data_IF_283832455833
#
_entry.id   IF_283832455833
#
_cell.length_a   1.000
_cell.length_b   1.000
_cell.length_c   1.000
_cell.angle_alpha   90.00
_cell.angle_beta   90.00
_cell.angle_gamma   90.00
#
_symmetry.space_group_name_H-M   'P 1'
#
loop_
_entity.id
_entity.type
_entity.pdbx_description
1 polymer ?
#
# COMPACT_ATOMS: atom_id res chain seq x y z
N UNK A 1 -21.28 1.69 -3.80
CA UNK A 1 -19.43 1.69 -4.75
C UNK A 1 -18.96 1.87 -2.83
N UNK A 2 -18.10 1.56 -2.24
CA UNK A 2 -17.35 1.73 -1.41
C UNK A 2 -15.65 1.28 -1.44
N UNK A 3 -15.31 2.29 -0.70
CA UNK A 3 -13.71 2.14 -0.59
C UNK A 3 -13.76 1.35 0.83
N UNK A 4 -12.57 0.15 0.32
CA UNK A 4 -12.49 -0.36 1.73
C UNK A 4 -10.68 -0.84 1.93
N UNK A 5 -10.38 -1.01 3.29
CA UNK A 5 -9.13 -1.75 3.21
C UNK A 5 -9.32 -2.53 4.37
N UNK A 6 -8.38 -3.87 3.95
CA UNK A 6 -8.13 -4.92 5.08
C UNK A 6 -6.61 -5.05 5.15
N UNK A 7 -6.48 -5.50 6.50
CA UNK A 7 -5.03 -5.62 6.48
C UNK A 7 -4.44 -5.73 7.62
N UNK A 8 -3.03 -5.77 7.65
CA UNK A 8 -2.73 -5.81 9.37
C UNK A 8 -1.25 -5.53 8.97
N UNK A 9 -0.47 -4.76 10.13
CA UNK A 9 0.52 -4.06 10.14
C UNK A 9 1.58 -4.50 11.54
N UNK A 10 2.65 -3.96 11.32
CA UNK A 10 3.63 -3.54 12.87
C UNK A 10 2.86 -3.73 13.87
N UNK A 11 1.36 -2.71 14.15
CA UNK A 11 1.21 -2.34 14.49
C UNK A 11 -0.08 -3.94 15.59
N UNK A 12 -0.56 -4.34 14.74
CA UNK A 12 -1.75 -5.02 14.62
C UNK A 12 -1.65 -6.87 14.88
N UNK A 13 -0.02 -6.93 13.94
CA UNK A 13 0.29 -8.29 14.08
C UNK A 13 1.97 -8.36 14.45
N UNK A 14 2.48 -9.55 15.18
CA UNK A 14 3.60 -9.87 15.05
C UNK A 14 4.29 -10.59 13.78
N UNK A 15 5.61 -10.64 13.69
CA UNK A 15 6.57 -10.82 12.67
C UNK A 15 5.98 -12.04 12.17
N UNK A 16 5.81 -13.10 13.13
CA UNK A 16 5.69 -14.91 12.25
C UNK A 16 4.37 -14.66 12.20
N UNK A 17 3.38 -14.10 11.73
CA UNK A 17 1.69 -13.85 11.36
C UNK A 17 1.93 -13.07 10.09
N UNK A 18 2.79 -11.89 10.15
CA UNK A 18 2.76 -11.40 9.10
C UNK A 18 3.35 -11.94 7.77
N UNK A 19 4.70 -12.21 8.36
CA UNK A 19 5.36 -13.59 6.89
C UNK A 19 4.63 -14.46 6.52
N UNK A 20 3.31 -15.55 7.30
CA UNK A 20 2.66 -15.86 6.27
C UNK A 20 1.92 -15.73 5.71
N UNK A 21 1.74 -14.09 5.81
CA UNK A 21 0.37 -13.37 5.05
C UNK A 21 1.01 -12.69 3.70
N UNK A 22 2.29 -12.58 3.59
CA UNK A 22 2.95 -11.75 2.85
C UNK A 22 3.24 -12.29 1.43
N UNK A 23 2.65 -11.27 0.26
CA UNK A 23 2.48 -11.65 -1.06
C UNK A 23 3.96 -11.11 -1.99
N UNK A 24 4.46 -12.04 -2.10
CA UNK A 24 5.94 -11.81 -2.99
C UNK A 24 5.10 -10.98 -4.24
N UNK A 25 6.35 -10.49 -4.82
CA UNK A 25 5.86 -9.92 -6.04
C UNK A 25 5.81 -10.85 -7.41
N UNK A 26 6.45 -12.34 -7.68
CA UNK A 26 5.92 -13.21 -8.14
C UNK A 26 4.22 -13.52 -8.26
N UNK A 27 3.84 -13.67 -7.23
CA UNK A 27 2.20 -14.12 -6.95
C UNK A 27 1.47 -13.01 -6.50
N UNK A 28 1.85 -11.43 -7.23
CA UNK A 28 0.67 -10.23 -7.30
C UNK A 28 -0.58 -10.73 -8.18
N UNK A 29 0.21 -10.73 -9.49
CA UNK A 29 -0.92 -11.29 -10.53
C UNK A 29 -1.91 -12.23 -10.23
N UNK A 30 -1.60 -13.06 -10.23
CA UNK A 30 -2.40 -14.44 -9.07
C UNK A 30 -3.67 -13.82 -8.05
N UNK A 31 -2.87 -12.76 -7.39
CA UNK A 31 -3.48 -12.64 -5.98
C UNK A 31 -4.40 -11.97 -6.37
N UNK A 32 -4.13 -10.81 -7.36
CA UNK A 32 -5.21 -9.30 -7.41
C UNK A 32 -6.35 -9.67 -8.44
N UNK A 33 -5.67 -10.93 -9.65
CA UNK A 33 -6.70 -11.55 -10.59
C UNK A 33 -7.65 -12.49 -9.65
N UNK A 34 -7.44 -12.91 -8.40
CA UNK A 34 -8.45 -13.51 -7.69
C UNK A 34 -9.51 -12.97 -6.66
N UNK A 35 -8.76 -11.73 -6.19
CA UNK A 35 -9.41 -10.82 -5.31
C UNK A 35 -10.72 -10.13 -6.20
N UNK A 36 -9.77 -9.94 -7.88
CA UNK A 36 -11.29 -9.27 -8.64
C UNK A 36 -12.11 -10.52 -9.54
N UNK A 37 -12.06 -11.33 -9.02
CA UNK A 37 -13.13 -12.92 -9.23
C UNK A 37 -13.89 -12.91 -8.15
N UNK A 38 -14.07 -12.12 -7.24
CA UNK A 38 -15.01 -12.22 -6.00
C UNK A 38 -16.36 -10.99 -6.73
N UNK A 39 -17.73 -11.72 -6.33
CA UNK A 39 -18.77 -10.66 -7.01
C UNK A 39 -18.96 -9.52 -6.51
N UNK A 40 -18.55 -9.09 -5.65
CA UNK A 40 -18.73 -7.74 -4.66
C UNK A 40 -17.35 -6.82 -4.52
N UNK A 41 -16.12 -7.84 -5.20
CA UNK A 41 -15.19 -6.71 -5.42
C UNK A 41 -14.87 -6.11 -7.21
N UNK A 42 -14.91 -5.13 -6.88
CA UNK A 42 -14.89 -4.11 -8.15
C UNK A 42 -13.43 -3.80 -8.59
N UNK A 43 -12.75 -3.50 -7.96
CA UNK A 43 -11.59 -3.10 -8.07
C UNK A 43 -10.95 -3.69 -6.79
N UNK A 44 -9.23 -3.94 -7.15
CA UNK A 44 -8.18 -4.83 -5.70
C UNK A 44 -6.96 -4.52 -6.08
N UNK A 45 -6.42 -3.81 -5.18
CA UNK A 45 -5.30 -4.10 -5.16
C UNK A 45 -4.38 -4.49 -3.69
N UNK A 46 -2.95 -4.79 -3.59
CA UNK A 46 -2.13 -5.39 -2.60
C UNK A 46 -0.84 -4.65 -2.32
N UNK A 47 -1.00 -3.75 -0.79
CA UNK A 47 0.47 -3.32 -0.45
C UNK A 47 0.98 -4.63 0.58
N UNK A 48 2.17 -5.00 -0.09
CA UNK A 48 2.08 -6.15 0.86
C UNK A 48 4.27 -5.89 1.03
N UNK A 49 4.09 -5.61 1.91
CA UNK A 49 5.73 -4.97 2.82
C UNK A 49 6.05 -6.08 3.95
N UNK A 50 7.73 -5.59 4.41
CA UNK A 50 8.40 -6.33 5.31
C UNK A 50 7.15 -5.89 6.83
N UNK A 51 6.48 -4.74 6.93
CA UNK A 51 5.85 -3.91 7.98
C UNK A 51 4.31 -4.03 8.03
N UNK A 52 3.64 -4.78 6.37
CA UNK A 52 2.29 -4.60 6.39
C UNK A 52 1.87 -5.17 5.12
N UNK A 53 0.92 -5.87 5.18
CA UNK A 53 -0.12 -6.41 4.57
C UNK A 53 -1.53 -6.05 4.06
N UNK A 54 -1.91 -4.99 3.17
CA UNK A 54 -2.86 -3.81 3.30
C UNK A 54 -3.34 -4.40 1.77
N UNK A 55 -4.90 -5.12 1.60
CA UNK A 55 -6.00 -4.77 0.44
C UNK A 55 -6.65 -3.91 0.37
N UNK A 56 -6.61 -3.29 -0.53
CA UNK A 56 -7.12 -1.52 -1.18
C UNK A 56 -8.50 -2.20 -1.69
N UNK A 57 -9.77 -2.26 -1.88
CA UNK A 57 -10.79 -2.76 -2.56
C UNK A 57 -11.73 -1.63 -2.61
N UNK A 58 -12.79 -1.86 -3.61
CA UNK A 58 -13.97 -1.19 -4.46
C UNK A 58 -14.99 -2.29 -4.05
N UNK A 59 -15.55 -2.07 -3.36
CA UNK A 59 -16.95 -3.20 -3.80
C UNK A 59 -18.36 -2.13 -3.89
N UNK A 60 -18.90 -3.16 -4.35
CA UNK A 60 -20.37 -3.18 -4.44
C UNK A 60 -21.38 -3.00 -3.11
N UNK A 61 -21.15 -4.09 -2.47
CA UNK A 61 -21.36 -4.19 -1.29
C UNK A 61 -20.65 -4.39 -0.27
N UNK A 62 -19.99 -3.78 1.15
CA UNK A 62 -19.26 -3.47 1.70
C UNK A 62 -19.26 -4.84 2.93
N UNK A 63 -20.32 -5.02 3.03
CA UNK A 63 -20.32 -6.54 3.95
C UNK A 63 -19.84 -7.64 3.36
N UNK A 64 -20.39 -7.86 2.58
CA UNK A 64 -20.12 -9.04 1.65
C UNK A 64 -18.52 -8.87 0.86
N UNK A 65 -18.25 -7.99 0.35
CA UNK A 65 -17.06 -7.57 -0.33
C UNK A 65 -15.67 -7.72 1.13
N UNK A 66 -15.66 -7.58 2.05
CA UNK A 66 -15.10 -7.35 3.60
C UNK A 66 -14.71 -8.96 3.81
N UNK A 67 -16.29 -9.77 3.76
CA UNK A 67 -15.85 -11.21 3.74
C UNK A 67 -15.25 -11.57 2.80
N UNK A 68 -15.23 -11.68 1.38
CA UNK A 68 -14.55 -12.27 0.15
C UNK A 68 -13.07 -11.84 0.74
N UNK A 69 -12.64 -10.49 1.13
CA UNK A 69 -11.30 -10.30 1.60
C UNK A 69 -10.43 -10.70 2.23
N UNK A 70 -11.03 -10.94 3.37
CA UNK A 70 -11.17 -12.09 4.88
C UNK A 70 -10.67 -13.87 4.46
N UNK A 71 -11.72 -14.05 3.30
CA UNK A 71 -11.42 -15.30 2.69
C UNK A 71 -10.53 -15.46 2.11
N UNK A 72 -9.86 -14.89 1.03
CA UNK A 72 -9.06 -14.13 -0.27
C UNK A 72 -7.68 -14.75 1.19
N UNK A 73 -7.94 -13.74 2.68
CA UNK A 73 -6.42 -14.43 3.58
C UNK A 73 -6.32 -15.42 3.85
N UNK A 74 -7.09 -15.99 4.40
CA UNK A 74 -7.88 -17.31 5.15
C UNK A 74 -6.92 -18.41 3.79
N UNK A 75 -7.44 -18.18 3.03
CA UNK A 75 -7.05 -19.14 1.68
C UNK A 75 -5.70 -18.86 1.31
N UNK A 76 -4.84 -17.72 1.15
CA UNK A 76 -3.46 -17.45 0.92
C UNK A 76 -2.43 -18.02 2.14
N UNK A 77 -3.38 -17.60 3.36
CA UNK A 77 -1.94 -18.44 4.68
C UNK A 77 -2.30 -19.41 4.74
N UNK A 78 -3.30 -20.42 3.96
CA UNK A 78 -3.70 -21.94 5.04
C UNK A 78 -4.11 -21.40 6.78
N UNK A 79 -4.45 -20.52 7.07
CA UNK A 79 -5.03 -20.27 8.36
C UNK A 79 -6.46 -20.04 8.10
N UNK A 80 -6.98 -20.72 9.19
CA UNK A 80 -8.46 -20.56 9.06
C UNK A 80 -8.84 -18.87 9.69
N UNK A 81 -9.61 -18.65 9.49
CA UNK A 81 -10.41 -16.97 9.73
C UNK A 81 -10.45 -16.16 11.19
N UNK A 82 -10.59 -17.34 11.77
CA UNK A 82 -10.78 -17.27 13.45
C UNK A 82 -9.20 -17.02 13.92
N UNK A 83 -8.39 -17.11 13.28
CA UNK A 83 -6.88 -17.11 13.99
C UNK A 83 -6.52 -15.55 13.33
N UNK A 84 -6.76 -15.48 12.06
CA UNK A 84 -6.19 -14.13 11.38
C UNK A 84 -7.14 -12.81 12.15
N UNK A 85 -8.44 -13.37 12.01
CA UNK A 85 -9.20 -12.27 12.81
C UNK A 85 -8.73 -11.16 13.85
N UNK A 86 -8.11 -11.51 15.03
CA UNK A 86 -7.47 -10.80 15.68
C UNK A 86 -6.33 -9.81 15.59
N UNK A 87 -5.68 -10.10 14.23
CA UNK A 87 -4.82 -8.95 14.09
C UNK A 87 -5.34 -8.28 12.17
N UNK A 88 -6.27 -8.13 11.99
CA UNK A 88 -6.65 -7.46 11.40
C UNK A 88 -7.16 -6.32 11.49
N UNK A 89 -7.15 -5.70 10.67
CA UNK A 89 -8.07 -4.18 10.92
C UNK A 89 -8.88 -3.86 9.53
N UNK A 90 -10.08 -3.47 9.41
CA UNK A 90 -10.33 -2.96 8.38
C UNK A 90 -10.92 -1.53 8.58
N UNK A 91 -11.19 -0.61 7.39
CA UNK A 91 -11.73 0.65 7.68
C UNK A 91 -11.98 1.28 6.04
N UNK A 92 -13.44 1.56 6.22
CA UNK A 92 -14.12 1.89 5.08
C UNK A 92 -13.86 3.67 4.99
N UNK A 93 -14.51 3.99 3.63
CA UNK A 93 -14.61 4.91 3.10
C UNK A 93 -13.33 5.86 3.42
N UNK A 94 -13.84 7.55 4.12
CA UNK A 94 -12.99 8.15 4.67
C UNK A 94 -11.75 7.92 5.52
N UNK A 95 -12.03 6.40 6.77
CA UNK A 95 -10.90 6.20 7.28
C UNK A 95 -9.92 5.49 6.23
N UNK A 96 -10.11 4.34 5.28
CA UNK A 96 -9.46 3.69 4.38
C UNK A 96 -8.71 5.03 3.50
N UNK A 97 -8.99 6.31 2.81
CA UNK A 97 -8.82 7.01 2.41
C UNK A 97 -7.48 7.84 3.28
N UNK A 98 -7.69 8.33 4.48
CA UNK A 98 -7.07 8.79 5.25
C UNK A 98 -6.07 7.76 5.47
N UNK A 99 -6.00 6.67 5.89
CA UNK A 99 -5.17 5.60 6.31
C UNK A 99 -4.18 5.40 5.04
N UNK A 100 -4.48 5.14 4.41
CA UNK A 100 -3.67 5.17 2.37
C UNK A 100 -2.67 6.47 2.62
N UNK A 101 -3.11 7.61 2.74
CA UNK A 101 -2.55 8.97 2.56
C UNK A 101 -1.78 8.98 4.12
N UNK A 102 -1.97 8.43 5.14
CA UNK A 102 -1.09 8.33 6.48
C UNK A 102 0.13 7.13 6.10
N UNK A 103 -0.41 6.20 5.78
CA UNK A 103 0.51 5.67 4.74
C UNK A 103 1.93 5.83 4.10
N UNK A 104 1.37 6.65 3.02
CA UNK A 104 2.18 7.46 1.99
C UNK A 104 3.16 8.19 2.64
N UNK A 105 2.69 9.17 3.66
CA UNK A 105 3.37 9.83 4.12
C UNK A 105 4.37 9.61 5.06
N UNK A 106 4.54 8.31 5.54
CA UNK A 106 4.87 7.37 6.59
C UNK A 106 4.73 7.66 7.91
N UNK A 107 3.81 8.19 8.18
CA UNK A 107 2.75 8.10 9.36
C UNK A 107 2.41 7.07 10.02
N UNK A 108 2.28 6.03 9.47
CA UNK A 108 1.93 4.64 10.38
C UNK A 108 2.99 3.94 9.75
N UNK A 109 4.11 4.25 9.64
CA UNK A 109 5.37 3.56 9.26
C UNK A 109 6.35 3.27 10.75
N UNK A 110 6.79 1.89 10.80
CA UNK A 110 7.12 1.65 11.81
C UNK A 110 8.39 2.62 12.32
N UNK A 111 8.83 3.34 11.63
CA UNK A 111 10.28 4.45 11.81
C UNK A 111 9.19 5.99 10.75
N UNK A 112 8.68 6.60 12.02
CA UNK A 112 7.87 7.67 11.33
C UNK A 112 8.91 8.48 10.33
N UNK A 113 8.14 9.01 9.43
CA UNK A 113 9.02 9.38 7.97
C UNK A 113 9.63 8.63 7.57
N UNK A 114 9.71 7.77 7.25
CA UNK A 114 10.60 6.60 6.55
C UNK A 114 10.23 6.68 5.08
N UNK A 115 11.30 7.11 4.59
CA UNK A 115 11.19 7.16 2.89
C UNK A 115 10.69 5.87 1.88
N UNK A 116 10.73 5.05 2.21
CA UNK A 116 10.35 3.70 1.82
C UNK A 116 9.27 3.37 1.29
N UNK A 117 8.65 3.71 2.16
CA UNK A 117 7.09 3.83 1.95
C UNK A 117 6.13 3.90 0.99
N UNK A 118 6.82 5.53 0.73
CA UNK A 118 6.10 6.28 -0.26
C UNK A 118 6.33 5.31 -1.61
N UNK A 119 7.90 4.53 -1.93
CA UNK A 119 8.43 3.72 -2.46
C UNK A 119 7.24 2.81 -2.83
N UNK A 120 6.83 2.59 -2.09
CA UNK A 120 6.29 0.85 -2.04
C UNK A 120 4.91 1.38 -2.66
N UNK A 121 4.29 2.26 -1.60
CA UNK A 121 2.78 2.94 -2.31
C UNK A 121 2.93 3.07 -3.98
N UNK A 122 3.77 3.71 -3.98
CA UNK A 122 3.82 3.92 -6.22
C UNK A 122 3.93 2.97 -6.55
N UNK A 123 4.46 1.70 -6.21
CA UNK A 123 4.63 0.39 -7.03
C UNK A 123 3.88 -0.27 -6.70
N UNK A 124 3.12 -0.49 -5.62
CA UNK A 124 1.72 -1.22 -5.55
C UNK A 124 0.57 -0.54 -6.74
N UNK A 125 0.48 0.85 -6.86
CA UNK A 125 -0.08 1.15 -7.87
C UNK A 125 0.55 0.91 -9.07
N UNK A 126 1.80 0.77 -9.15
CA UNK A 126 1.70 0.36 -10.84
C UNK A 126 1.50 -0.71 -11.20
N UNK A 127 1.68 -1.98 -10.34
CA UNK A 127 1.39 -3.09 -10.17
C UNK A 127 -0.17 -3.20 -10.24
N UNK A 128 -1.01 -3.01 -9.56
CA UNK A 128 -2.21 -2.80 -9.43
C UNK A 128 -2.34 -2.17 -10.99
N UNK A 129 -2.31 -1.19 -11.60
CA UNK A 129 -2.87 -0.77 -12.87
C UNK A 129 -2.44 -2.07 -14.19
N UNK A 130 -0.80 -2.95 -13.65
CA UNK A 130 -0.47 -3.24 -15.03
C UNK A 130 -1.52 -4.97 -15.05
N UNK A 131 -1.61 -5.02 -13.37
CA UNK A 131 -2.37 -6.64 -13.47
C UNK A 131 -4.04 -6.28 -13.44
N UNK A 132 -4.43 -4.93 -14.23
CA UNK A 132 -5.92 -4.89 -14.31
C UNK A 132 -6.65 -4.80 -12.68
N UNK A 133 -5.72 -4.56 -11.40
CA UNK A 133 -6.77 -4.80 -10.83
C UNK A 133 -7.67 -3.54 -10.26
N UNK A 134 -6.58 -2.28 -10.74
CA UNK A 134 -7.04 -0.84 -10.03
C UNK A 134 -7.55 -0.34 -11.19
N UNK A 135 -8.72 0.23 -11.14
CA UNK A 135 -10.42 0.62 -12.37
C UNK A 135 -9.54 2.52 -11.57
N UNK A 136 -11.07 3.13 -11.63
CA UNK A 136 -10.88 4.51 -11.69
C UNK A 136 -10.88 5.18 -10.41
N UNK A 137 -11.03 4.34 -9.36
CA UNK A 137 -11.53 4.60 -8.08
C UNK A 137 -10.16 4.58 -7.08
N UNK A 138 -9.52 3.58 -7.33
CA UNK A 138 -8.39 3.43 -6.63
C UNK A 138 -7.12 4.07 -7.37
N UNK A 139 -7.25 3.85 -8.51
CA UNK A 139 -6.16 5.14 -9.67
C UNK A 139 -6.26 6.28 -8.83
N UNK A 140 -7.50 7.14 -8.88
CA UNK A 140 -7.57 8.28 -8.42
C UNK A 140 -6.79 8.39 -7.13
N UNK A 141 -7.75 7.45 -5.91
CA UNK A 141 -6.93 7.55 -4.21
C UNK A 141 -6.00 7.17 -4.25
N UNK A 142 -4.80 6.37 -5.22
CA UNK A 142 -3.68 6.11 -5.29
C UNK A 142 -2.55 7.16 -5.88
N UNK A 143 -3.19 8.05 -6.77
CA UNK A 143 -2.39 9.38 -7.21
C UNK A 143 -2.78 10.60 -6.01
N UNK A 144 -3.45 10.53 -5.48
CA UNK A 144 -3.99 11.88 -4.19
C UNK A 144 -2.86 11.31 -3.17
N UNK A 145 -2.91 9.73 -2.65
CA UNK A 145 -2.19 9.31 -1.66
C UNK A 145 -0.48 9.67 -1.53
N UNK A 146 -0.01 9.23 -2.98
CA UNK A 146 0.97 9.90 -3.62
C UNK A 146 1.48 11.45 -3.76
N UNK A 147 0.58 12.22 -3.92
CA UNK A 147 1.16 13.44 -3.99
C UNK A 147 1.26 14.02 -3.11
N UNK A 148 -0.11 13.45 -1.79
CA UNK A 148 -0.56 13.71 -0.33
C UNK A 148 0.78 13.42 0.61
N UNK A 149 1.25 12.02 0.15
CA UNK A 149 2.74 11.66 0.74
C UNK A 149 4.21 12.84 0.25
N UNK A 150 4.04 13.30 -0.94
CA UNK A 150 4.91 14.10 -1.30
C UNK A 150 4.87 15.71 -0.61
N UNK A 151 3.94 15.89 -0.64
CA UNK A 151 3.40 17.29 -0.04
C UNK A 151 4.13 17.33 1.55
N UNK A 152 3.61 16.48 2.08
CA UNK A 152 3.75 16.06 3.14
C UNK A 152 5.27 16.09 3.82
N UNK A 153 6.12 15.56 3.13
CA UNK A 153 7.71 15.19 3.42
C UNK A 153 8.14 16.76 2.33
N UNK A 154 7.89 17.40 1.65
CA UNK A 154 8.12 18.66 1.39
C UNK A 154 7.91 20.33 2.43
N UNK A 155 6.64 20.00 2.43
CA UNK A 155 6.37 21.10 3.57
C UNK A 155 6.70 20.87 5.46
N UNK A 156 7.21 19.41 5.65
CA UNK A 156 7.39 19.14 6.68
C UNK A 156 8.68 18.88 7.45
N UNK A 157 8.93 18.59 8.21
CA UNK A 157 10.63 18.20 8.75
C UNK A 157 10.26 16.70 8.64
N UNK A 158 9.39 15.99 8.47
CA UNK A 158 9.19 14.63 8.62
C UNK A 158 10.07 13.94 7.87
N UNK A 159 10.68 14.52 6.80
CA UNK A 159 11.35 13.55 5.33
C UNK A 159 12.98 14.55 6.32
N UNK A 160 13.29 15.02 6.89
CA UNK A 160 14.66 15.08 7.92
C UNK A 160 14.73 14.45 8.83
N UNK A 161 15.77 13.68 9.11
CA UNK A 161 15.95 12.86 10.20
C UNK A 161 15.35 12.02 10.34
N UNK A 162 14.35 11.04 9.59
CA UNK A 162 13.79 9.73 9.40
C UNK A 162 14.88 8.55 9.22
N UNK A 163 14.75 8.43 10.60
CA UNK A 163 15.60 6.62 11.04
C UNK A 163 15.02 5.77 10.35
N UNK A 164 15.69 5.56 9.19
CA UNK A 164 15.48 4.00 8.28
C UNK A 164 15.28 3.04 9.06
N UNK A 165 14.58 1.32 8.87
CA UNK A 165 14.89 0.24 9.41
C UNK A 165 16.02 -0.06 10.29
N UNK A 166 16.88 0.54 8.76
CA UNK A 166 18.13 0.07 8.65
C UNK A 166 19.26 0.80 9.49
N UNK A 167 19.07 2.40 9.98
CA UNK A 167 19.46 3.09 10.61
C UNK A 167 19.33 2.39 12.05
N UNK A 168 17.65 2.48 12.69
CA UNK A 168 17.26 1.63 13.87
C UNK A 168 17.96 0.68 13.97
N UNK A 169 18.41 -0.48 13.15
CA UNK A 169 18.72 -1.96 13.04
C UNK A 169 20.30 -1.40 13.66
N UNK A 170 21.42 -0.93 13.01
CA UNK A 170 22.44 -0.30 13.48
C UNK A 170 22.35 0.32 14.98
N UNK A 171 21.44 1.09 15.28
CA UNK A 171 21.36 2.15 16.77
C UNK A 171 21.26 0.64 17.35
N UNK A 172 20.63 -0.01 17.31
CA UNK A 172 20.11 -0.96 18.67
C UNK A 172 21.59 -1.89 18.15
N UNK A 173 22.15 -1.88 17.37
CA UNK A 173 23.59 -2.78 17.25
C UNK A 173 24.67 -2.18 17.65
N UNK A 174 24.66 -0.90 18.15
CA UNK A 174 25.37 -0.13 19.26
C UNK A 174 25.05 0.36 20.51
N UNK A 175 23.64 -0.05 20.70
CA UNK A 175 23.60 0.22 22.20
C UNK A 175 23.32 -1.17 23.11
N UNK A 176 23.39 -2.59 21.90
CA UNK A 176 23.76 -3.74 22.41
C UNK A 176 24.93 -4.24 22.48
N UNK A 177 25.85 -3.97 22.00
CA UNK A 177 27.61 -4.01 21.66
C UNK A 177 28.25 -3.18 22.54
N UNK A 178 27.66 -2.15 23.24
CA UNK A 178 28.61 -1.28 23.84
C UNK A 178 29.25 -0.33 23.05
N UNK A 179 30.48 -1.05 22.04
CA UNK A 179 31.41 -0.32 21.12
C UNK A 179 31.01 -0.87 19.76
N UNK A 180 30.72 -0.31 18.70
CA UNK A 180 30.58 -1.26 17.84
C UNK A 180 31.64 -0.71 16.59
N UNK A 181 32.83 -0.20 17.36
CA UNK A 181 33.75 0.47 16.27
C UNK A 181 34.74 -0.81 16.66
N UNK A 182 34.51 -1.61 17.32
CA UNK A 182 35.43 -2.91 18.03
C UNK A 182 34.87 -3.86 17.34
N UNK A 183 33.70 -4.37 16.74
CA UNK A 183 33.12 -5.45 16.58
C UNK A 183 33.71 -5.76 14.65
N UNK A 184 33.58 -6.85 14.28
CA UNK A 184 33.51 -6.89 12.93
C UNK A 184 32.03 -7.41 12.56
N UNK A 185 31.70 -6.91 11.61
CA UNK A 185 30.55 -7.01 11.25
C UNK A 185 30.29 -7.96 9.70
N UNK A 186 29.40 -8.22 9.44
CA UNK A 186 28.57 -9.01 8.61
C UNK A 186 27.23 -8.30 7.85
N UNK A 187 27.32 -8.36 6.61
CA UNK A 187 25.89 -8.31 6.26
C UNK A 187 25.09 -9.22 5.16
N UNK A 188 24.48 -10.02 5.42
CA UNK A 188 23.65 -11.08 4.31
C UNK A 188 22.68 -10.15 3.42
N UNK A 189 23.21 -10.14 2.42
CA UNK A 189 22.27 -9.58 1.46
C UNK A 189 23.18 -8.01 0.56
N UNK A 190 22.80 -7.49 -0.73
CA UNK A 190 23.66 -6.82 -1.52
C UNK A 190 22.37 -5.73 -1.72
N UNK A 191 21.19 -5.89 -1.32
CA UNK A 191 20.28 -4.83 -2.12
C UNK A 191 20.20 -3.57 -1.30
N UNK A 192 19.06 -2.94 -1.65
CA UNK A 192 18.91 -1.30 -1.09
C UNK A 192 18.80 -1.22 0.63
N UNK A 193 18.68 -2.66 1.19
CA UNK A 193 18.30 -2.54 2.73
C UNK A 193 20.34 -2.61 3.08
N UNK A 194 20.82 -3.67 2.71
CA UNK A 194 22.25 -3.65 2.83
C UNK A 194 22.96 -2.01 2.37
N UNK A 195 22.69 -1.65 1.29
CA UNK A 195 23.37 -0.24 1.30
C UNK A 195 22.80 0.89 1.97
N UNK A 196 21.91 0.92 3.08
CA UNK A 196 21.40 1.96 4.36
C UNK A 196 22.21 1.52 5.09
N UNK A 197 22.39 -0.03 5.53
CA UNK A 197 22.79 -0.63 6.72
C UNK A 197 24.66 0.00 6.23
N UNK A 198 25.32 -0.03 4.94
CA UNK A 198 26.76 0.25 5.11
C UNK A 198 26.89 1.46 5.18
N UNK A 199 26.02 2.69 4.66
CA UNK A 199 25.74 4.18 4.77
C UNK A 199 25.94 4.60 6.39
N UNK A 200 25.37 4.17 6.83
CA UNK A 200 24.84 4.07 8.66
C UNK A 200 25.89 3.70 9.75
N UNK A 201 26.54 2.32 9.02
CA UNK A 201 27.23 1.67 9.85
C UNK A 201 28.99 2.59 9.68
N UNK A 202 29.22 2.63 8.26
CA UNK A 202 30.61 3.29 8.03
C UNK A 202 31.08 4.59 8.69
N UNK A 203 30.36 5.79 9.14
CA UNK A 203 30.23 6.24 10.30
C UNK A 203 31.05 6.08 11.86
N UNK A 204 30.27 4.93 11.77
CA UNK A 204 30.55 4.38 13.41
C UNK A 204 31.97 3.58 12.96
N UNK A 205 32.57 3.49 11.93
CA UNK A 205 34.18 3.03 12.02
C UNK A 205 34.17 1.53 12.64
N UNK A 206 33.40 0.54 12.02
CA UNK A 206 33.25 -1.04 12.54
C UNK A 206 34.97 -1.88 12.34
N UNK A 207 35.61 -2.20 13.10
CA UNK A 207 36.71 -3.27 12.74
C UNK A 207 36.64 -3.72 11.47
N UNK A 208 35.87 -4.42 10.94
CA UNK A 208 36.00 -5.12 9.58
C UNK A 208 34.20 -4.76 9.25
N UNK A 209 34.04 -4.68 7.70
CA UNK A 209 32.58 -4.79 7.48
C UNK A 209 32.97 -5.76 5.81
N UNK A 210 32.09 -6.94 6.15
CA UNK A 210 32.08 -7.88 5.46
C UNK A 210 30.50 -7.99 4.53
N UNK A 211 30.51 -8.56 3.23
CA UNK A 211 29.21 -8.17 2.78
C UNK A 211 29.18 -9.40 2.06
N UNK A 212 27.90 -10.92 2.16
CA UNK A 212 27.63 -11.72 1.80
C UNK A 212 26.55 -11.18 0.98
N UNK A 213 26.62 -12.05 -0.12
CA UNK A 213 25.62 -11.88 -1.57
C UNK A 213 25.60 -13.48 -2.05
N UNK A 214 24.57 -13.82 -2.70
CA UNK A 214 24.23 -15.05 -3.84
C UNK A 214 25.28 -14.92 -5.17
N UNK A 215 25.23 -13.49 -5.34
CA UNK A 215 26.27 -13.40 -6.48
C UNK A 215 27.07 -12.75 -6.42
N UNK A 216 28.51 -12.43 -6.73
CA UNK A 216 30.19 -11.61 -5.85
C UNK A 216 29.84 -10.30 -6.45
N UNK A 217 28.83 -10.42 -8.08
CA UNK A 217 28.55 -9.16 -9.01
C UNK A 217 27.45 -8.17 -7.88
N UNK A 218 26.80 -8.51 -7.85
CA UNK A 218 25.75 -8.01 -6.34
C UNK A 218 25.79 -7.21 -5.43
N UNK A 219 27.62 -7.98 -4.59
CA UNK A 219 28.26 -7.34 -3.47
C UNK A 219 29.07 -6.32 -4.08
N UNK A 220 30.04 -6.16 -5.36
CA UNK A 220 30.48 -5.55 -6.06
C UNK A 220 30.43 -4.53 -6.46
N UNK A 221 28.46 -4.04 -7.02
CA UNK A 221 27.89 -3.04 -7.06
C UNK A 221 27.35 -2.36 -5.69
N UNK A 222 27.71 -3.06 -5.18
CA UNK A 222 27.17 -2.45 -3.59
C UNK A 222 28.52 -1.88 -3.42
N UNK A 223 29.25 -2.58 -3.05
CA UNK A 223 31.03 -2.15 -3.03
C UNK A 223 31.82 -0.45 -4.02
N UNK A 224 30.79 -0.69 -4.68
CA UNK A 224 31.39 -0.03 -6.09
C UNK A 224 30.67 1.97 -5.63
N UNK A 225 29.70 1.76 -4.44
CA UNK A 225 29.16 3.08 -4.25
C UNK A 225 30.01 3.56 -3.10
N UNK A 226 30.63 2.79 -2.23
CA UNK A 226 31.10 2.99 -0.85
C UNK A 226 33.08 3.37 -1.42
N UNK A 227 33.57 3.53 -2.34
CA UNK A 227 34.77 3.65 -2.78
C UNK A 227 36.36 3.84 -1.56
N UNK A 228 35.71 4.31 -0.87
CA UNK A 228 36.45 4.57 0.49
C UNK A 228 36.61 3.54 1.61
N UNK A 229 35.47 2.85 1.44
CA UNK A 229 35.10 2.08 2.49
C UNK A 229 35.93 0.46 1.75
N UNK A 230 36.62 -0.02 3.43
CA UNK A 230 37.17 -1.97 2.79
C UNK A 230 36.11 -2.27 3.13
N UNK A 231 35.45 -2.93 1.91
CA UNK A 231 34.50 -3.64 2.37
C UNK A 231 34.78 -4.99 1.60
N UNK A 232 34.93 -6.30 2.81
CA UNK A 232 35.36 -7.12 2.18
C UNK A 232 34.07 -8.05 1.34
N UNK A 233 33.95 -8.84 0.07
CA UNK A 233 32.92 -9.31 -0.33
C UNK A 233 32.81 -10.90 -0.54
N UNK A 234 32.05 -11.11 -0.41
CA UNK A 234 32.23 -13.53 -0.18
C UNK A 234 30.77 -13.20 -0.81
N UNK A 235 30.42 -14.81 -1.07
CA UNK A 235 29.46 -15.61 -1.72
C UNK A 235 28.69 -16.35 -0.43
N UNK A 236 27.53 -16.45 -0.41
CA UNK A 236 26.99 -17.17 0.36
C UNK A 236 26.88 -18.51 0.83
N UNK A 237 28.44 -19.31 0.01
CA UNK A 237 28.67 -20.42 0.18
C UNK A 237 29.79 -19.94 1.07
N UNK A 238 30.64 -18.91 1.46
CA UNK A 238 31.36 -18.91 2.37
C UNK A 238 30.62 -18.10 3.58
N UNK A 239 29.33 -18.20 3.84
CA UNK A 239 28.75 -17.83 4.80
C UNK A 239 28.92 -18.53 6.61
N UNK A 240 29.80 -19.44 6.59
CA UNK A 240 29.70 -19.86 7.40
C UNK A 240 31.43 -19.63 8.58
N UNK A 241 32.11 -19.30 7.26
CA UNK A 241 33.72 -18.77 7.58
C UNK A 241 33.49 -17.38 8.02
N UNK A 242 32.42 -16.69 7.32
CA UNK A 242 32.40 -14.99 8.02
C UNK A 242 31.77 -15.40 8.92
N UNK A 243 30.82 -15.76 9.22
CA UNK A 243 29.66 -15.77 10.36
C UNK A 243 30.63 -16.05 11.70
N UNK A 244 31.40 -17.31 11.27
CA UNK A 244 32.65 -17.50 12.13
C UNK A 244 33.48 -16.68 13.10
N UNK A 245 33.90 -15.56 12.10
CA UNK A 245 34.21 -14.47 12.48
C UNK A 245 33.88 -13.18 13.12
N UNK A 246 32.45 -13.34 12.41
CA UNK A 246 31.65 -12.00 12.77
C UNK A 246 31.33 -11.84 14.29
N UNK A 247 30.75 -10.57 15.05
CA UNK A 247 30.27 -10.36 16.40
C UNK A 247 29.20 -9.95 15.80
N UNK A 248 28.82 -9.05 14.76
CA UNK A 248 27.62 -8.63 14.59
C UNK A 248 27.22 -8.68 13.32
N UNK A 249 26.05 -9.73 12.98
CA UNK A 249 25.50 -9.76 11.52
C UNK A 249 23.96 -9.47 11.54
N UNK A 250 24.02 -8.35 9.82
CA UNK A 250 22.98 -8.12 9.66
C UNK A 250 21.77 -9.05 8.59
N UNK A 251 21.05 -9.40 8.44
CA UNK A 251 20.21 -10.18 7.34
C UNK A 251 19.39 -9.53 6.73
N UNK A 252 19.39 -9.22 5.28
CA UNK A 252 18.48 -8.47 4.58
C UNK A 252 18.36 -8.69 3.58
N UNK A 253 18.37 -10.19 3.20
CA UNK A 253 17.78 -10.66 1.91
C UNK A 253 16.62 -11.10 0.95
N UNK A 254 16.10 -11.37 0.11
CA UNK A 254 14.62 -11.66 -0.40
C UNK A 254 14.41 -12.89 0.07
N UNK A 255 15.02 -13.94 0.79
CA UNK A 255 14.77 -15.36 0.98
C UNK A 255 13.59 -15.48 1.66
N UNK A 256 12.73 -16.65 1.28
CA UNK A 256 11.46 -16.72 1.90
C UNK A 256 11.54 -17.78 2.77
N UNK A 257 12.77 -18.60 3.16
CA UNK A 257 13.12 -19.36 3.87
C UNK A 257 14.13 -19.14 4.86
N UNK A 258 14.12 -19.16 6.11
CA UNK A 258 15.06 -19.19 7.05
C UNK A 258 16.92 -19.13 6.82
N UNK A 259 17.76 -18.95 6.32
CA UNK A 259 19.11 -19.13 6.22
C UNK A 259 19.56 -19.63 7.51
N UNK A 260 19.73 -18.88 8.75
CA UNK A 260 19.80 -19.16 10.18
C UNK A 260 19.20 -19.97 10.72
N UNK A 261 19.46 -21.09 11.70
CA UNK A 261 18.72 -22.02 12.62
C UNK A 261 19.58 -22.27 13.57
N UNK A 262 18.82 -22.58 14.65
CA UNK A 262 19.69 -23.36 15.57
C UNK A 262 20.85 -24.69 15.22
N UNK A 263 20.43 -25.19 14.24
CA UNK A 263 21.29 -26.51 13.98
C UNK A 263 22.48 -25.85 12.65
N UNK A 264 22.09 -24.80 12.22
CA UNK A 264 23.33 -24.31 11.58
C UNK A 264 24.27 -23.27 12.24
N UNK A 265 24.03 -22.64 13.36
CA UNK A 265 24.76 -21.87 14.09
C UNK A 265 25.07 -23.05 15.26
N UNK A 266 25.31 -23.58 15.81
CA UNK A 266 25.47 -24.58 16.14
C UNK A 266 26.81 -25.67 15.62
N UNK A 267 27.19 -25.58 14.23
CA UNK A 267 27.89 -25.96 13.61
C UNK A 267 29.36 -24.60 13.12
N UNK A 268 28.34 -23.42 13.15
CA UNK A 268 29.37 -22.18 12.40
C UNK A 268 29.89 -21.70 13.82
N UNK A 269 29.35 -21.54 14.82
CA UNK A 269 30.05 -21.26 16.06
C UNK A 269 30.26 -21.96 16.85
N UNK A 270 31.96 -21.72 17.56
CA UNK A 270 32.60 -22.58 18.64
C UNK A 270 31.42 -22.02 19.77
N UNK A 271 31.30 -23.44 20.99
CA UNK A 271 30.30 -23.32 21.77
C UNK A 271 30.74 -21.93 22.73
N UNK A 272 30.05 -21.22 23.27
CA UNK A 272 30.35 -19.94 24.14
C UNK A 272 30.88 -18.35 23.39
N UNK A 273 30.95 -18.44 22.22
CA UNK A 273 31.09 -17.48 21.29
C UNK A 273 30.10 -16.11 20.57
N UNK A 274 30.14 -15.53 21.47
CA UNK A 274 29.30 -14.40 21.66
C UNK A 274 29.14 -13.70 20.22
N UNK A 275 27.85 -14.09 19.28
CA UNK A 275 27.47 -13.15 18.26
C UNK A 275 25.72 -12.72 18.33
N UNK A 276 25.78 -11.67 17.82
CA UNK A 276 24.28 -10.56 17.83
C UNK A 276 23.87 -10.41 16.35
N UNK A 277 22.67 -10.99 16.00
CA UNK A 277 21.87 -11.59 14.80
C UNK A 277 20.80 -10.27 14.80
N UNK A 278 20.99 -9.14 13.90
CA UNK A 278 19.94 -8.48 13.60
C UNK A 278 19.22 -8.65 12.17
N UNK A 279 18.19 -9.18 12.18
CA UNK A 279 17.35 -9.59 11.10
C UNK A 279 16.14 -8.62 11.03
N UNK A 280 16.51 -8.02 9.68
CA UNK A 280 15.45 -6.59 9.16
C UNK A 280 14.80 -7.39 7.89
N UNK A 281 14.81 -8.65 7.87
CA UNK A 281 14.07 -9.44 6.63
C UNK A 281 12.51 -9.38 7.03
N UNK A 282 11.78 -9.54 5.79
CA UNK A 282 10.43 -10.50 5.87
C UNK A 282 10.16 -10.50 4.65
N UNK A 283 10.06 -12.16 4.93
CA UNK A 283 10.07 -13.26 5.69
C UNK A 283 11.15 -13.28 6.33
N UNK A 284 11.55 -13.96 7.46
CA UNK A 284 12.79 -13.75 8.61
C UNK A 284 13.75 -14.51 7.73
N UNK A 285 15.34 -14.24 8.01
CA UNK A 285 15.95 -14.56 7.29
C UNK A 285 16.69 -15.53 8.72
N UNK A 286 16.13 -15.26 9.81
CA UNK A 286 16.78 -16.04 11.18
C UNK A 286 15.96 -16.71 11.44
N UNK A 287 15.75 -17.98 12.09
CA UNK A 287 14.59 -18.58 12.82
C UNK A 287 14.67 -17.68 14.27
N UNK A 288 13.57 -18.53 14.44
CA UNK A 288 13.12 -17.67 16.26
C UNK A 288 14.38 -18.79 17.02
N UNK A 289 14.25 -20.04 16.87
CA UNK A 289 14.89 -20.95 17.41
C UNK A 289 16.86 -21.05 17.58
N UNK A 290 17.18 -19.68 16.95
CA UNK A 290 18.22 -19.45 16.96
C UNK A 290 18.67 -18.48 18.55
N UNK A 291 17.74 -17.80 19.16
CA UNK A 291 17.69 -17.46 20.64
C UNK A 291 18.21 -18.97 21.44
N UNK A 292 17.44 -19.92 21.58
CA UNK A 292 18.01 -21.03 22.37
C UNK A 292 19.30 -21.25 22.55
N UNK A 293 20.04 -20.97 22.02
CA UNK A 293 21.64 -20.84 21.91
C UNK A 293 21.82 -19.69 22.83
N UNK A 294 22.61 -19.77 24.04
CA UNK A 294 22.63 -18.90 25.02
C UNK A 294 23.75 -17.42 25.02
N UNK A 295 24.93 -18.23 23.54
CA UNK A 295 25.88 -17.22 23.26
C UNK A 295 25.14 -16.35 22.18
N UNK A 296 23.95 -16.62 21.75
CA UNK A 296 23.66 -16.06 20.39
C UNK A 296 22.29 -14.79 20.74
N UNK A 297 22.34 -14.08 20.39
CA UNK A 297 21.44 -13.16 20.35
C UNK A 297 20.91 -12.41 18.83
N UNK A 298 19.41 -12.75 18.51
CA UNK A 298 18.41 -12.80 17.64
C UNK A 298 17.81 -11.65 17.79
N UNK A 299 17.92 -10.18 17.21
CA UNK A 299 16.84 -9.62 17.07
C UNK A 299 16.14 -9.35 15.65
N UNK A 300 14.45 -9.30 15.61
CA UNK A 300 13.87 -8.85 14.50
C UNK A 300 13.66 -7.63 14.19
N UNK A 301 12.96 -7.29 12.93
CA UNK A 301 12.21 -6.07 12.90
C UNK A 301 11.39 -5.51 14.27
N UNK A 302 10.79 -6.60 15.14
CA UNK A 302 10.02 -5.83 16.00
C UNK A 302 10.80 -5.26 17.00
N UNK A 303 11.77 -5.77 17.28
CA UNK A 303 12.65 -5.39 18.41
C UNK A 303 13.68 -4.03 18.52
N UNK A 304 13.07 -3.52 16.85
CA UNK A 304 13.60 -2.06 16.79
C UNK A 304 12.59 -1.05 17.31
N UNK A 305 11.28 -1.47 17.50
CA UNK A 305 10.62 -0.59 18.32
C UNK A 305 10.75 0.27 19.44
N UNK A 306 11.53 -0.43 20.22
CA UNK A 306 12.64 0.27 21.79
C UNK A 306 13.61 1.48 21.08
N UNK A 307 14.20 1.11 19.84
CA UNK A 307 14.63 2.27 20.02
C UNK A 307 14.31 3.65 19.62
N UNK A 308 13.03 3.20 18.40
CA UNK A 308 12.35 4.22 17.36
C UNK A 308 11.90 5.20 18.93
N UNK A 309 11.46 4.14 19.70
CA UNK A 309 10.63 5.11 21.08
C UNK A 309 11.11 6.35 21.91
N UNK A 310 12.43 6.38 21.84
CA UNK A 310 13.28 7.07 22.29
C UNK A 310 13.17 8.61 21.79
N UNK A 311 12.92 9.02 20.38
CA UNK A 311 12.90 10.18 19.74
C UNK A 311 11.16 10.79 19.86
N UNK A 312 10.43 10.50 20.65
CA UNK A 312 9.27 11.15 20.44
C UNK A 312 8.67 12.42 20.42
N UNK A 313 9.00 13.30 21.54
CA UNK A 313 8.67 14.43 21.85
C UNK A 313 8.72 15.26 20.28
N UNK A 314 10.21 15.33 19.92
CA UNK A 314 9.91 16.15 18.62
C UNK A 314 9.08 15.59 17.38
N UNK A 315 8.93 14.50 17.36
CA UNK A 315 8.05 13.69 16.17
C UNK A 315 6.73 13.67 16.54
N UNK A 316 6.37 14.08 17.51
CA UNK A 316 5.13 13.80 18.09
C UNK A 316 4.63 15.62 17.02
N UNK A 317 5.31 16.37 17.15
CA UNK A 317 4.79 18.16 16.55
C UNK A 317 4.65 17.68 15.31
N UNK A 318 6.02 17.07 14.60
CA UNK A 318 6.02 17.04 13.23
C UNK A 318 5.29 15.91 12.71
N UNK A 319 4.31 14.80 13.50
CA UNK A 319 3.31 14.49 12.56
C UNK A 319 2.06 15.02 12.72
N UNK A 320 1.72 15.65 13.79
CA UNK A 320 0.69 16.66 14.02
C UNK A 320 0.67 17.67 12.75
N UNK A 321 1.65 18.35 12.32
CA UNK A 321 1.63 19.27 11.13
C UNK A 321 1.47 18.09 9.86
N UNK A 322 1.99 17.45 9.87
CA UNK A 322 1.95 16.25 9.07
C UNK A 322 0.16 15.48 8.61
N UNK A 323 -0.29 15.78 9.81
CA UNK A 323 -1.58 15.37 9.89
C UNK A 323 -2.81 16.50 9.40
N UNK A 324 -2.46 17.27 9.81
CA UNK A 324 -3.35 18.71 8.97
C UNK A 324 -3.02 18.69 7.84
N UNK A 325 -1.69 18.86 7.12
CA UNK A 325 -1.95 18.21 5.45
C UNK A 325 -3.01 17.20 4.93
N UNK A 326 -2.52 16.05 5.36
CA UNK A 326 -3.63 15.02 5.69
C UNK A 326 -5.26 15.23 5.52
N UNK A 327 -5.48 16.42 6.10
CA UNK A 327 -7.02 16.49 6.35
C UNK A 327 -7.54 17.12 5.01
N UNK A 328 -6.71 17.98 4.81
CA UNK A 328 -6.85 19.15 3.20
C UNK A 328 -7.21 18.20 1.95
N UNK A 329 -5.99 17.09 2.37
CA UNK A 329 -6.23 15.82 0.79
C UNK A 329 -7.59 14.82 1.23
N UNK A 330 -7.88 14.55 1.75
CA UNK A 330 -9.16 13.82 2.62
C UNK A 330 -10.25 14.74 1.66
N UNK A 331 -10.05 15.78 2.07
CA UNK A 331 -11.10 16.64 1.94
C UNK A 331 -11.49 16.44 0.56
N UNK A 332 -10.51 17.28 0.05
CA UNK A 332 -10.60 17.18 -1.87
C UNK A 332 -10.71 16.13 -2.55
N UNK A 333 -10.30 14.83 -1.49
CA UNK A 333 -10.43 13.61 -2.02
C UNK A 333 -12.61 12.96 -1.90
N UNK A 334 -12.60 13.35 -0.98
CA UNK A 334 -14.27 13.11 -1.10
C UNK A 334 -15.15 14.38 -1.37
N UNK A 335 -14.90 15.37 -1.79
CA UNK A 335 -15.23 16.25 -2.64
C UNK A 335 -15.14 15.65 -3.98
N UNK A 336 -14.08 14.97 -4.41
CA UNK A 336 -14.35 14.22 -5.73
C UNK A 336 -14.84 12.86 -5.97
N UNK A 337 -14.97 12.07 -4.88
CA UNK A 337 -16.05 11.24 -4.98
C UNK A 337 -17.32 11.71 -4.98
N UNK A 338 -17.45 13.05 -3.96
CA UNK A 338 -19.04 13.03 -4.12
C UNK A 338 -19.53 13.40 -5.83
N UNK A 339 -18.68 13.85 -6.25
CA UNK A 339 -18.74 14.42 -8.29
C UNK A 339 -19.08 13.36 -8.70
N UNK A 340 -18.69 11.98 -8.04
CA UNK A 340 -18.62 10.97 -9.25
C UNK A 340 -20.59 10.50 -9.21
N UNK A 341 -21.55 10.37 -7.85
CA UNK A 341 -22.47 10.44 -7.58
C UNK A 341 -23.41 11.09 -8.32
N UNK A 342 -22.86 12.64 -8.37
CA UNK A 342 -23.55 13.68 -9.36
C UNK A 342 -23.45 13.31 -10.64
N UNK A 343 -22.54 13.25 -11.76
CA UNK A 343 -22.54 12.60 -12.56
C UNK A 343 -22.87 11.32 -13.34
N UNK A 344 -22.98 10.71 -12.17
CA UNK A 344 -24.12 9.25 -12.55
C UNK A 344 -25.35 9.27 -12.99
N UNK A 345 -26.02 9.91 -11.45
CA UNK A 345 -27.63 10.43 -11.59
C UNK A 345 -27.48 11.22 -12.85
N UNK A 346 -26.54 11.95 -13.04
CA UNK A 346 -26.84 13.35 -14.37
C UNK A 346 -27.03 12.11 -15.31
N UNK A 347 -26.17 11.50 -15.49
CA UNK A 347 -26.09 10.80 -16.97
C UNK A 347 -27.21 9.77 -17.27
N UNK A 348 -27.66 8.92 -15.87
CA UNK A 348 -28.68 8.19 -15.75
C UNK A 348 -30.36 8.74 -15.73
N UNK A 349 -30.21 10.11 -15.41
CA UNK A 349 -31.46 10.88 -16.21
C UNK A 349 -31.07 10.88 -17.64
N UNK A 350 -30.14 11.80 -18.41
CA UNK A 350 -30.28 12.23 -19.36
C UNK A 350 -30.53 10.93 -20.43
N UNK A 351 -29.84 9.86 -20.15
CA UNK A 351 -30.21 8.39 -21.27
C UNK A 351 -31.34 8.03 -21.16
N UNK A 352 -31.93 7.81 -19.55
CA UNK A 352 -33.40 7.90 -19.52
C UNK A 352 -34.18 8.56 -20.44
N UNK A 353 -34.36 9.83 -20.88
CA UNK A 353 -34.94 11.03 -21.36
C UNK A 353 -34.68 10.96 -22.99
N UNK A 354 -33.74 10.61 -23.04
CA UNK A 354 -33.06 10.34 -24.69
C UNK A 354 -33.74 8.67 -24.71
N UNK A 355 -33.78 7.93 -23.74
CA UNK A 355 -35.04 6.72 -24.77
C UNK A 355 -36.10 7.33 -24.99
N UNK A 356 -37.05 7.86 -24.05
CA UNK A 356 -38.01 8.37 -24.13
C UNK A 356 -38.40 9.40 -25.39
N UNK A 357 -37.75 10.07 -25.68
CA UNK A 357 -37.47 10.92 -27.07
C UNK A 357 -37.51 10.12 -28.21
N UNK A 358 -36.08 9.25 -28.02
CA UNK A 358 -36.09 8.38 -29.04
C UNK A 358 -37.73 7.19 -29.51
N UNK A 359 -38.19 7.04 -28.23
CA UNK A 359 -39.53 5.58 -28.72
C UNK A 359 -40.43 6.86 -29.16
N UNK A 360 -40.55 8.61 -28.36
CA UNK A 360 -41.81 8.99 -28.96
C UNK A 360 -41.37 9.52 -30.34
N UNK A 361 -39.97 9.53 -30.83
CA UNK A 361 -39.97 10.21 -32.51
C UNK A 361 -40.39 8.92 -32.97
N UNK A 362 -40.13 7.89 -33.13
CA UNK A 362 -40.12 6.70 -33.88
C UNK A 362 -42.30 6.45 -33.56
N UNK A 363 -42.83 6.40 -32.50
CA UNK A 363 -43.73 6.93 -32.75
C UNK A 363 -44.35 7.63 -33.71
N UNK A 364 -44.30 8.91 -33.66
CA UNK A 364 -44.30 10.06 -34.33
C UNK A 364 -43.89 9.89 -36.01
N UNK A 365 -43.23 9.84 -36.01
CA UNK A 365 -42.60 9.37 -37.88
C UNK A 365 -43.40 7.80 -38.26
N UNK A 366 -43.57 7.12 -37.76
CA UNK A 366 -44.62 5.85 -38.05
C UNK A 366 -45.82 6.48 -38.63
N UNK A 367 -46.15 7.58 -37.76
CA UNK A 367 -47.68 8.21 -38.18
C UNK A 367 -47.76 8.81 -39.30
N UNK A 368 -46.43 9.52 -39.45
CA UNK A 368 -46.86 10.56 -40.29
C UNK A 368 -46.53 9.93 -42.06
N UNK A 369 -46.24 8.61 -42.17
CA UNK A 369 -46.38 8.25 -43.68
C UNK A 369 -44.90 8.38 -44.16
N UNK A 370 -44.14 7.36 -44.58
CA UNK A 370 -43.01 7.27 -44.85
C UNK A 370 -42.21 8.51 -45.70
N UNK A 371 -42.84 9.18 -46.91
CA UNK A 371 -42.23 9.62 -47.40
C UNK A 371 -42.26 11.18 -47.01
N UNK A 372 -43.56 12.01 -45.63
CA UNK A 372 -42.58 12.95 -44.86
C UNK A 372 -42.23 12.44 -43.77
N UNK A 373 -42.02 11.84 -43.28
CA UNK A 373 -40.75 11.14 -42.28
C UNK A 373 -39.75 11.43 -42.73
N UNK A 374 -39.27 10.90 -44.12
CA UNK A 374 -37.91 11.05 -44.66
C UNK A 374 -37.41 12.36 -45.22
N UNK A 375 -38.37 13.00 -45.39
CA UNK A 375 -38.46 14.88 -45.79
C UNK A 375 -38.28 15.65 -44.22
N UNK A 376 -38.49 15.41 -43.66
CA UNK A 376 -38.84 16.18 -42.26
C UNK A 376 -38.22 15.59 -40.48
N UNK A 377 -37.52 14.36 -40.65
CA UNK A 377 -37.05 13.49 -39.68
C UNK A 377 -36.11 14.65 -38.91
N UNK A 378 -34.92 15.51 -39.36
CA UNK A 378 -33.52 15.69 -38.96
C UNK A 378 -34.50 17.02 -38.35
N UNK A 379 -35.38 17.40 -38.76
CA UNK A 379 -36.50 19.58 -38.64
C UNK A 379 -36.69 18.50 -37.12
N UNK A 380 -37.61 17.48 -36.91
CA UNK A 380 -38.40 16.87 -36.08
C UNK A 380 -37.62 16.76 -34.68
N UNK A 381 -36.18 16.03 -35.57
CA UNK A 381 -35.07 15.12 -34.49
C UNK A 381 -34.81 16.18 -33.48
N UNK A 382 -34.27 17.17 -34.75
CA UNK A 382 -33.57 18.63 -33.70
C UNK A 382 -34.47 18.95 -33.07
N UNK A 383 -35.53 19.16 -32.99
CA UNK A 383 -36.70 20.07 -32.18
C UNK A 383 -36.79 19.22 -31.11
N UNK A 384 -37.05 17.93 -31.13
CA UNK A 384 -37.57 17.07 -30.15
C UNK A 384 -36.31 16.93 -29.11
N UNK A 385 -35.31 16.80 -29.65
CA UNK A 385 -33.68 17.54 -28.89
C UNK A 385 -33.67 18.92 -28.17
N UNK A 386 -33.91 19.64 -29.13
CA UNK A 386 -33.88 20.97 -28.43
C UNK A 386 -34.98 21.32 -27.40
N UNK A 387 -36.01 20.14 -27.49
CA UNK A 387 -37.00 20.43 -26.31
C UNK A 387 -36.46 19.79 -25.24
N UNK A 388 -36.00 18.66 -24.96
CA UNK A 388 -35.08 17.77 -24.11
C UNK A 388 -34.02 18.69 -23.51
N UNK A 389 -33.09 19.38 -23.96
CA UNK A 389 -31.98 20.29 -23.79
C UNK A 389 -32.56 21.11 -23.03
N UNK A 390 -33.61 21.94 -23.32
CA UNK A 390 -34.17 23.12 -22.47
C UNK A 390 -35.03 22.57 -21.22
N UNK A 391 -35.29 21.60 -20.74
CA UNK A 391 -36.27 21.17 -19.91
C UNK A 391 -34.91 20.56 -18.53
N UNK A 392 -33.28 19.77 -19.64
CA UNK A 392 -32.37 19.26 -18.66
C UNK A 392 -31.69 20.12 -18.29
N UNK A 393 -31.61 21.41 -18.98
CA UNK A 393 -30.74 22.47 -18.83
C UNK A 393 -30.63 23.01 -17.00
N UNK A 394 -31.83 23.41 -16.95
CA UNK A 394 -31.57 24.24 -15.56
C UNK A 394 -31.61 22.76 -14.16
N UNK A 395 -32.24 21.66 -14.20
CA UNK A 395 -31.94 21.17 -12.84
C UNK A 395 -30.58 20.43 -13.04
N UNK A 396 -29.73 20.42 -14.43
CA UNK A 396 -28.39 19.53 -14.56
C UNK A 396 -27.25 21.32 -13.63
N UNK A 397 -27.33 22.41 -14.63
CA UNK A 397 -27.12 23.22 -13.57
C UNK A 397 -27.00 23.49 -12.33
N UNK A 398 -28.07 23.86 -11.77
CA UNK A 398 -28.70 23.85 -10.33
C UNK A 398 -27.68 22.41 -9.48
N UNK A 399 -27.85 21.45 -10.01
CA UNK A 399 -27.34 19.92 -9.30
C UNK A 399 -25.53 20.15 -9.15
N UNK A 400 -25.29 20.77 -10.36
CA UNK A 400 -23.55 20.85 -10.28
C UNK A 400 -23.02 22.16 -10.02
N UNK A 401 -23.89 23.13 -9.39
CA UNK A 401 -23.62 24.58 -8.88
C UNK A 401 -23.83 24.18 -7.09
N UNK A 402 -24.60 23.57 -6.70
CA UNK A 402 -25.29 23.24 -5.30
C UNK A 402 -23.77 22.48 -4.36
N UNK A 403 -23.73 23.83 -3.66
CA UNK A 403 -22.17 23.28 -2.65
C UNK A 403 -22.69 22.79 -1.28
N UNK A 404 -24.01 22.98 -0.80
CA UNK A 404 -23.84 22.24 0.46
C UNK A 404 -24.92 20.46 -0.25
N UNK A 405 -23.79 20.15 0.46
CA UNK A 405 -23.84 18.78 0.49
C UNK A 405 -24.92 17.99 0.51
N UNK A 406 -25.94 17.79 1.73
CA UNK A 406 -26.81 17.24 1.95
C UNK A 406 -28.09 17.84 0.87
N UNK A 407 -28.08 19.37 0.49
CA UNK A 407 -29.17 19.45 -0.35
C UNK A 407 -28.89 19.16 -1.76
N UNK A 408 -27.81 18.57 -2.09
CA UNK A 408 -27.35 18.10 -3.05
C UNK A 408 -27.47 16.59 -3.43
N UNK A 409 -27.36 16.24 -2.60
CA UNK A 409 -27.36 14.30 -2.18
C UNK A 409 -29.04 14.21 -2.05
N UNK A 410 -29.82 15.31 -1.59
CA UNK A 410 -31.30 14.86 -1.52
C UNK A 410 -31.75 15.33 -2.58
N UNK A 411 -31.87 16.19 -3.53
CA UNK A 411 -31.62 16.65 -4.67
C UNK A 411 -31.82 15.34 -5.50
N UNK A 412 -30.33 14.85 -5.91
CA UNK A 412 -29.94 13.64 -6.53
C UNK A 412 -31.38 12.10 -6.23
N UNK A 413 -30.98 12.34 -4.67
CA UNK A 413 -32.13 10.94 -4.32
C UNK A 413 -33.66 11.54 -4.78
N UNK A 414 -34.29 12.78 -4.72
CA UNK A 414 -35.83 13.03 -5.50
C UNK A 414 -35.41 12.55 -6.73
N UNK A 415 -34.79 13.30 -7.71
CA UNK A 415 -34.62 13.04 -9.06
C UNK A 415 -34.32 11.24 -9.38
N UNK A 416 -33.59 10.62 -8.59
CA UNK A 416 -33.88 9.58 -8.52
C UNK A 416 -35.38 8.53 -8.04
N UNK A 417 -35.89 9.21 -7.11
CA UNK A 417 -37.06 8.65 -7.23
C UNK A 417 -38.05 8.92 -7.97
N UNK A 418 -38.35 10.45 -8.58
CA UNK A 418 -39.08 11.26 -9.34
C UNK A 418 -38.98 10.67 -10.88
N UNK A 419 -37.86 10.36 -10.90
CA UNK A 419 -37.43 9.90 -12.94
C UNK A 419 -37.64 8.00 -12.64
N UNK A 420 -37.65 7.57 -11.87
CA UNK A 420 -37.16 5.99 -11.37
C UNK A 420 -36.39 5.65 -12.23
N UNK A 421 -34.93 6.43 -11.65
CA UNK A 421 -33.15 6.12 -12.32
C UNK A 421 -32.62 4.83 -11.64
N UNK A 422 -32.58 3.98 -12.21
CA UNK A 422 -31.96 2.91 -11.54
C UNK A 422 -30.48 3.46 -10.92
N UNK A 423 -30.22 3.05 -9.63
CA UNK A 423 -28.84 3.19 -9.26
C UNK A 423 -28.27 2.74 -9.92
N UNK A 424 -27.39 3.50 -10.23
CA UNK A 424 -26.06 2.82 -11.43
C UNK A 424 -25.41 2.04 -11.03
N UNK A 425 -25.97 0.54 -11.52
CA UNK A 425 -25.40 -0.52 -12.34
C UNK A 425 -24.35 -0.56 -13.22
N UNK A 426 -23.09 -0.61 -13.15
CA UNK A 426 -22.06 -1.24 -13.70
C UNK A 426 -21.58 -1.18 -14.95
N UNK A 427 -22.28 -0.03 -15.66
CA UNK A 427 -22.02 0.46 -17.47
C UNK A 427 -20.93 1.44 -17.17
N UNK A 428 -20.07 2.44 -16.25
CA UNK A 428 -19.52 3.39 -16.14
C UNK A 428 -18.34 2.80 -16.12
N UNK A 429 -18.18 1.72 -16.53
CA UNK A 429 -16.58 1.16 -15.97
C UNK A 429 -15.71 0.24 -17.41
N UNK A 430 -16.55 0.35 -18.61
CA UNK A 430 -15.88 -0.04 -20.05
C UNK A 430 -14.69 0.96 -20.45
#
# INVERSE_FOLDING_TARGET
MNIAVVGLSHKTAPVEVREKLSIPTPQMEAAIAHLCSYPHIQEATILSTCNRLEIYVVTSETEHGMREVAQFLAEHSKLPIYQLRPYLFTLLHQDAVMHLMRVAAGLDSLVLGEGQILSQVKHTHKVGQQYKGIGRILNHLFKKAIEAGKRVRTETSIGTGAVSISSAAVELAQLKTQNLASCRVAIVGAGKMARLLVQHLLPRTPAQVCILNRSLNGAQELANQFKEADLRLHTLAEMQSVLADSDVVFTCTAATEPLLDRAKLEIILEPGQPLMLFDISVPRNVDADANDLSYVQAFNVDDLKAVVAQNQESRRQIAMEAEALLEDEVEAFEMWWRSLETVSTISSLRDKVETIREQELEKALSRLGTEFAEKHQDIIEALTRGIVNKILHDPMVQLRAQQDIEARRKAMQTLQVLFNLEAASNELYG
#
